data_IF_645071912790
#
_entry.id   IF_645071912790
#
_cell.length_a   1.000
_cell.length_b   1.000
_cell.length_c   1.000
_cell.angle_alpha   90.00
_cell.angle_beta   90.00
_cell.angle_gamma   90.00
#
_symmetry.space_group_name_H-M   'P 1'
#
loop_
_entity.id
_entity.type
_entity.pdbx_description
1 polymer ?
#
# COMPACT_ATOMS: atom_id res chain seq x y z
N UNK A 1 -11.29 0.83 -27.28
CA UNK A 1 -10.34 1.44 -28.39
C UNK A 1 -9.02 0.87 -28.73
N UNK A 2 -8.35 0.41 -28.61
CA UNK A 2 -7.01 -0.53 -28.40
C UNK A 2 -7.60 -1.93 -28.89
N UNK A 3 -8.27 -2.33 -27.32
CA UNK A 3 -9.02 -3.96 -27.64
C UNK A 3 -9.84 -3.94 -28.90
N UNK A 4 -10.32 -3.05 -29.07
CA UNK A 4 -11.66 -3.31 -30.14
C UNK A 4 -10.67 -3.26 -31.88
N UNK A 5 -10.13 -1.74 -31.67
CA UNK A 5 -9.22 -2.46 -33.10
C UNK A 5 -8.03 -3.33 -33.22
N UNK A 6 -7.94 -3.47 -32.84
CA UNK A 6 -6.03 -4.06 -32.85
C UNK A 6 -6.74 -5.62 -32.23
N UNK A 7 -6.18 -6.88 -33.00
CA UNK A 7 -6.42 -8.28 -32.41
C UNK A 7 -5.02 -9.04 -32.27
N UNK A 8 -3.46 -7.61 -32.27
CA UNK A 8 -2.32 -8.41 -32.05
C UNK A 8 -1.46 -7.48 -31.23
N UNK A 9 -2.60 -7.11 -30.52
CA UNK A 9 -2.04 -6.27 -28.81
C UNK A 9 -2.92 -6.78 -27.45
N UNK A 10 -1.66 -7.34 -26.37
CA UNK A 10 -2.24 -7.49 -25.18
C UNK A 10 -1.82 -6.67 -24.22
N UNK A 11 -2.90 -6.46 -23.78
CA UNK A 11 -3.20 -5.09 -22.22
C UNK A 11 -2.71 -5.99 -20.85
N UNK A 12 -1.23 -5.99 -20.38
CA UNK A 12 -1.36 -5.88 -18.89
C UNK A 12 -2.10 -4.77 -18.22
N UNK A 13 -3.45 -4.91 -17.62
CA UNK A 13 -3.75 -4.16 -17.24
C UNK A 13 -3.91 -4.77 -15.29
N UNK A 14 -2.56 -3.94 -14.92
CA UNK A 14 -2.50 -4.12 -13.31
C UNK A 14 -3.51 -3.80 -12.18
N UNK A 15 -4.56 -3.13 -12.84
CA UNK A 15 -5.65 -3.09 -11.57
C UNK A 15 -6.72 -4.18 -12.04
N UNK A 16 -6.35 -5.09 -12.69
CA UNK A 16 -7.91 -5.93 -13.27
C UNK A 16 -7.10 -7.35 -13.23
N UNK A 17 -5.65 -8.06 -13.44
CA UNK A 17 -5.14 -8.88 -13.60
C UNK A 17 -4.91 -9.67 -12.37
N UNK A 18 -5.66 -10.85 -12.04
CA UNK A 18 -5.38 -11.52 -10.74
C UNK A 18 -3.88 -11.93 -10.70
N UNK A 19 -2.61 -11.89 -11.71
CA UNK A 19 -1.58 -12.41 -11.53
C UNK A 19 -1.00 -11.54 -10.34
N UNK A 20 -1.28 -9.95 -10.61
CA UNK A 20 -0.55 -9.17 -9.75
C UNK A 20 -0.94 -9.46 -8.23
N UNK A 21 -2.02 -9.66 -8.07
CA UNK A 21 -3.29 -10.39 -6.33
C UNK A 21 -2.09 -11.65 -6.76
N UNK A 22 -2.30 -12.51 -6.86
CA UNK A 22 -0.91 -14.02 -6.57
C UNK A 22 -0.07 -13.72 -6.36
N UNK A 23 1.14 -12.93 -6.89
CA UNK A 23 1.93 -12.63 -6.75
C UNK A 23 2.83 -12.24 -5.27
N UNK A 24 1.50 -11.57 -4.89
CA UNK A 24 1.77 -10.72 -3.30
C UNK A 24 1.18 -11.54 -2.28
N UNK A 25 0.02 -12.36 -2.73
CA UNK A 25 -0.44 -13.18 -1.63
C UNK A 25 0.35 -14.65 -1.53
N UNK A 26 1.19 -14.85 -2.56
CA UNK A 26 1.93 -16.11 -2.57
C UNK A 26 3.29 -15.93 -2.01
N UNK A 27 3.98 -14.82 -2.69
CA UNK A 27 5.18 -14.75 -2.51
C UNK A 27 5.84 -13.67 -1.83
N UNK A 28 5.01 -12.22 -1.53
CA UNK A 28 4.99 -11.44 -0.63
C UNK A 28 4.66 -11.70 0.69
N UNK A 29 3.55 -12.01 0.86
CA UNK A 29 2.56 -12.76 2.03
C UNK A 29 3.76 -13.65 2.98
N UNK A 30 3.97 -14.69 1.87
CA UNK A 30 5.15 -15.69 2.47
C UNK A 30 6.30 -15.35 3.12
N UNK A 31 6.97 -14.44 2.40
CA UNK A 31 8.04 -13.49 2.72
C UNK A 31 7.87 -12.86 3.93
N UNK A 32 6.63 -12.14 4.13
CA UNK A 32 6.40 -11.26 5.37
C UNK A 32 6.60 -12.38 6.71
N UNK A 33 5.73 -13.33 6.35
CA UNK A 33 5.57 -14.18 7.42
C UNK A 33 7.03 -15.00 7.84
N UNK A 34 7.36 -15.34 7.05
CA UNK A 34 9.25 -15.36 7.66
C UNK A 34 9.87 -14.89 8.08
N UNK A 35 9.49 -13.46 7.88
CA UNK A 35 10.09 -12.40 8.75
C UNK A 35 9.84 -11.97 9.97
N UNK A 36 8.05 -12.35 10.16
CA UNK A 36 7.65 -12.43 11.60
C UNK A 36 7.88 -13.50 12.13
N UNK A 37 7.79 -14.81 11.62
CA UNK A 37 8.43 -15.98 12.57
C UNK A 37 10.08 -15.81 13.19
N UNK A 38 10.62 -15.11 12.51
CA UNK A 38 11.97 -14.76 13.00
C UNK A 38 12.00 -13.37 14.43
N UNK A 39 11.28 -12.50 13.29
CA UNK A 39 11.20 -10.99 14.56
C UNK A 39 10.34 -11.12 16.19
N UNK A 40 9.12 -11.98 15.72
CA UNK A 40 8.57 -11.90 17.10
C UNK A 40 8.93 -12.92 18.45
N UNK A 41 8.60 -12.02 19.56
CA UNK A 41 9.17 -12.87 20.65
C UNK A 41 8.09 -13.27 21.24
N UNK A 42 8.11 -14.60 22.50
CA UNK A 42 7.11 -14.97 23.31
C UNK A 42 6.44 -13.36 23.44
N UNK A 43 5.32 -14.11 23.79
CA UNK A 43 4.30 -12.72 23.99
C UNK A 43 4.40 -11.56 23.36
N UNK A 44 4.93 -11.78 22.02
CA UNK A 44 4.23 -10.39 21.11
C UNK A 44 3.08 -11.21 20.07
N UNK A 45 2.08 -10.35 19.60
CA UNK A 45 1.67 -10.75 17.91
C UNK A 45 1.53 -9.84 16.99
N UNK A 46 1.26 -10.43 15.93
CA UNK A 46 1.22 -9.16 14.73
C UNK A 46 -0.22 -8.58 15.07
N UNK A 47 0.08 -7.55 14.81
CA UNK A 47 -1.41 -6.35 14.93
C UNK A 47 -2.03 -6.10 13.68
N UNK A 48 -1.01 -6.19 12.60
CA UNK A 48 -1.66 -5.60 10.84
C UNK A 48 -0.80 -5.29 10.34
N UNK A 49 -1.34 -5.71 9.14
CA UNK A 49 -0.48 -5.03 7.93
C UNK A 49 -0.86 -3.34 7.39
N UNK A 50 -0.40 -2.49 7.18
CA UNK A 50 -0.55 -1.10 6.52
C UNK A 50 -0.03 -1.12 4.87
N UNK A 51 -1.22 -0.74 3.95
CA UNK A 51 -0.29 -0.91 2.54
C UNK A 51 -1.09 0.51 1.68
N UNK A 52 -0.41 1.35 1.60
CA UNK A 52 -1.07 2.42 0.58
C UNK A 52 -1.78 1.64 -0.77
N UNK A 53 -2.81 1.66 -1.46
CA UNK A 53 -3.63 1.32 -2.46
C UNK A 53 -3.22 1.72 -3.64
N UNK A 54 -1.54 1.40 -4.68
CA UNK A 54 -1.73 1.32 -6.11
C UNK A 54 -2.70 0.34 -6.63
N UNK A 55 -2.54 -0.16 -7.42
CA UNK A 55 -2.88 -1.64 -7.86
C UNK A 55 -3.85 -2.33 -7.27
N UNK A 56 -3.75 -2.62 -5.94
CA UNK A 56 -4.11 -3.29 -4.88
C UNK A 56 -3.27 -4.72 -5.02
N UNK A 57 -2.51 -4.80 -5.41
CA UNK A 57 -1.47 -5.98 -5.72
C UNK A 57 -0.83 -6.15 -4.70
N UNK A 58 -0.19 -5.55 -4.04
CA UNK A 58 0.39 -5.63 -2.42
C UNK A 58 -0.35 -5.45 -1.54
N UNK A 59 -1.25 -5.28 -1.21
CA UNK A 59 -2.71 -5.54 -0.13
C UNK A 59 -2.62 -6.79 -0.16
N UNK A 60 -2.78 -7.36 -1.17
CA UNK A 60 -3.18 -8.85 -1.13
C UNK A 60 -2.22 -9.85 -0.35
N UNK A 61 -0.79 -9.40 0.35
CA UNK A 61 -0.56 -9.83 0.94
C UNK A 61 -0.81 -10.33 2.33
N UNK A 62 -2.25 -9.35 2.73
CA UNK A 62 -2.55 -9.34 3.95
C UNK A 62 -3.60 -10.11 4.03
N UNK A 63 -4.19 -10.96 3.19
CA UNK A 63 -5.14 -11.93 2.73
C UNK A 63 -4.37 -13.41 3.08
N UNK A 64 -3.13 -13.06 2.70
CA UNK A 64 -2.67 -14.32 3.36
C UNK A 64 -2.09 -14.25 4.94
N UNK A 65 -1.41 -13.10 4.82
CA UNK A 65 -1.30 -13.25 6.33
C UNK A 65 -1.96 -13.70 7.41
N UNK A 66 -3.40 -12.68 7.17
CA UNK A 66 -4.82 -13.05 7.72
C UNK A 66 -4.76 -14.87 7.56
N UNK A 67 -4.95 -15.30 7.04
CA UNK A 67 -4.71 -16.82 7.26
C UNK A 67 -3.90 -17.61 8.06
N UNK A 68 -2.91 -17.04 7.79
CA UNK A 68 -1.87 -17.16 9.01
C UNK A 68 -1.94 -16.94 10.31
N UNK A 69 -2.36 -15.45 10.35
CA UNK A 69 -2.54 -14.94 11.39
C UNK A 69 -3.78 -14.36 11.64
N UNK A 70 -5.04 -15.19 12.61
CA UNK A 70 -6.04 -14.79 12.42
C UNK A 70 -6.90 -13.37 12.55
N UNK A 71 -5.91 -12.65 13.73
CA UNK A 71 -6.58 -11.35 14.82
C UNK A 71 -5.05 -10.46 13.83
N UNK A 72 -4.86 -10.38 12.78
CA UNK A 72 -4.05 -9.10 12.35
C UNK A 72 -5.08 -8.30 11.90
N UNK A 73 -5.24 -7.26 11.29
CA UNK A 73 -5.69 -6.40 10.88
C UNK A 73 -5.43 -6.45 9.95
N UNK A 74 -5.95 -5.79 8.47
CA UNK A 74 -5.64 -4.79 6.70
C UNK A 74 -5.81 -3.30 6.90
N UNK A 75 -5.27 -2.90 6.76
CA UNK A 75 -5.17 -1.52 6.84
C UNK A 75 -4.59 -0.97 4.99
N UNK A 76 -5.74 -0.31 3.79
CA UNK A 76 -5.59 0.24 3.23
C UNK A 76 -5.11 1.42 3.53
N UNK A 77 -4.02 2.48 3.15
CA UNK A 77 -3.72 3.95 3.48
C UNK A 77 -4.16 4.11 1.78
N UNK A 78 -4.88 5.30 1.66
CA UNK A 78 -4.87 6.26 0.89
C UNK A 78 -4.60 7.97 0.62
N UNK A 79 -4.09 8.65 0.20
CA UNK A 79 -4.11 9.95 0.13
C UNK A 79 -5.30 10.84 0.38
N UNK A 80 -5.13 11.92 1.25
CA UNK A 80 -6.04 12.42 1.77
C UNK A 80 -6.89 13.75 0.66
N UNK A 81 -5.95 14.17 -0.09
CA UNK A 81 -6.11 14.61 -1.32
C UNK A 81 -7.02 13.88 -2.56
N UNK A 82 -7.15 12.94 -2.01
CA UNK A 82 -7.97 12.26 -3.16
C UNK A 82 -8.38 10.67 -1.84
N UNK A 83 -9.32 11.13 -1.32
CA UNK A 83 -9.83 9.66 -0.50
C UNK A 83 -10.90 9.35 -0.92
N UNK A 84 -10.61 8.13 -1.70
CA UNK A 84 -11.70 7.23 -2.50
C UNK A 84 -12.25 6.47 -1.71
N UNK A 85 -11.48 5.33 -0.97
CA UNK A 85 -11.83 4.14 -0.02
C UNK A 85 -12.69 5.73 0.72
N UNK A 86 -12.00 6.24 1.52
CA UNK A 86 -12.77 7.21 2.81
C UNK A 86 -14.33 7.41 2.78
N UNK A 87 -14.06 8.55 1.68
CA UNK A 87 -15.22 9.50 1.42
C UNK A 87 -16.19 9.41 0.17
N UNK A 88 -15.87 8.30 -0.71
CA UNK A 88 -16.13 8.06 -2.00
C UNK A 88 -15.50 9.07 -2.89
N UNK A 89 -14.15 10.19 -2.89
CA UNK A 89 -14.12 11.17 -2.94
C UNK A 89 -13.01 11.20 -4.42
N UNK A 90 -12.46 12.00 -4.86
CA UNK A 90 -11.46 12.52 -5.75
C UNK A 90 -10.86 13.74 -5.27
N UNK A 91 -9.90 13.94 -6.20
CA UNK A 91 -8.61 15.14 -6.16
C UNK A 91 -7.79 15.12 -6.86
N UNK A 92 -6.35 15.17 -6.43
CA UNK A 92 -5.32 14.80 -7.07
C UNK A 92 -4.26 14.74 -5.44
N UNK A 93 -3.28 14.45 -5.78
CA UNK A 93 -2.07 14.17 -4.51
C UNK A 93 -0.71 14.07 -5.30
N UNK A 94 0.32 14.13 -4.38
CA UNK A 94 1.86 14.22 -4.99
C UNK A 94 2.62 12.53 -3.82
N UNK A 95 0.90 11.89 -3.48
CA UNK A 95 2.11 10.95 -3.01
C UNK A 95 2.08 9.61 -4.69
N UNK A 96 3.17 9.51 -5.22
CA UNK A 96 3.86 8.50 -6.70
C UNK A 96 3.45 7.17 -6.12
N UNK A 97 3.13 6.20 -6.82
CA UNK A 97 3.17 5.30 -6.34
C UNK A 97 1.59 4.45 -6.29
N UNK A 98 1.03 5.35 -5.95
CA UNK A 98 -0.50 4.75 -5.44
C UNK A 98 -1.90 4.95 -5.91
N UNK A 99 -2.48 4.81 -6.18
CA UNK A 99 -3.78 4.85 -6.93
C UNK A 99 -5.18 5.71 -6.86
N UNK A 100 -5.19 6.22 -7.69
CA UNK A 100 -6.54 7.16 -7.71
C UNK A 100 -7.72 7.05 -7.96
N UNK A 101 -8.64 7.72 -7.59
CA UNK A 101 -10.14 7.62 -8.11
C UNK A 101 -11.11 6.54 -8.54
N UNK A 102 -10.81 5.58 -8.27
CA UNK A 102 -11.42 3.89 -8.65
C UNK A 102 -10.69 2.69 -7.44
N UNK A 103 -11.25 1.86 -7.23
CA UNK A 103 -11.19 0.85 -6.36
C UNK A 103 -10.41 -0.48 -7.49
N UNK A 104 -9.37 -0.47 -7.35
CA UNK A 104 -9.38 -1.70 -8.52
C UNK A 104 -9.90 -2.66 -7.97
N UNK A 105 -9.99 -3.57 -9.51
CA UNK A 105 -10.64 -4.93 -10.13
C UNK A 105 -10.63 -5.91 -8.56
N UNK A 106 -8.88 -6.16 -8.65
CA UNK A 106 -8.37 -7.31 -7.62
C UNK A 106 -8.09 -6.71 -6.31
N UNK A 107 -8.82 -6.09 -5.98
CA UNK A 107 -8.98 -5.94 -4.59
C UNK A 107 -9.96 -6.22 -3.54
N UNK A 108 -9.56 -7.25 -2.69
CA UNK A 108 -10.18 -8.15 -1.49
C UNK A 108 -10.75 -7.10 -0.56
N UNK A 109 -12.00 -6.16 -0.72
CA UNK A 109 -12.13 -4.96 -0.16
C UNK A 109 -13.08 -5.60 1.22
N UNK A 110 -13.58 -7.02 0.63
CA UNK A 110 -14.51 -7.56 1.71
C UNK A 110 -13.27 -8.20 3.00
N UNK A 111 -12.36 -8.20 2.34
CA UNK A 111 -11.31 -8.68 3.98
C UNK A 111 -10.32 -7.31 4.32
N UNK A 112 -10.78 -6.46 3.83
CA UNK A 112 -9.64 -4.76 4.04
C UNK A 112 -10.96 -4.41 5.59
N UNK A 113 -9.79 -4.37 6.76
CA UNK A 113 -10.66 -3.61 8.20
C UNK A 113 -10.65 -2.59 7.91
N UNK A 114 -9.81 -1.65 7.54
CA UNK A 114 -9.16 0.00 7.84
C UNK A 114 -9.22 0.59 7.26
N UNK A 115 -9.53 1.75 6.50
CA UNK A 115 -8.73 2.66 5.83
C UNK A 115 -8.08 3.72 6.32
N UNK A 116 -7.16 4.34 6.16
CA UNK A 116 -6.20 5.31 6.63
C UNK A 116 -5.53 6.57 5.48
N UNK A 117 -6.43 7.72 5.61
CA UNK A 117 -5.95 8.28 4.52
C UNK A 117 -4.43 9.27 5.78
N UNK A 118 -3.67 9.77 4.50
CA UNK A 118 -2.31 10.52 4.61
C UNK A 118 -2.77 11.28 4.12
N UNK A 119 -1.82 12.67 4.75
CA UNK A 119 -1.76 13.86 3.91
C UNK A 119 -0.75 14.12 3.00
N UNK A 120 -0.70 14.35 1.85
CA UNK A 120 0.32 14.53 0.43
C UNK A 120 1.48 15.12 1.00
N UNK A 121 1.35 16.50 1.63
CA UNK A 121 2.16 17.42 2.59
C UNK A 121 3.21 16.78 3.25
N UNK A 122 2.14 15.97 4.19
CA UNK A 122 3.13 15.82 5.31
C UNK A 122 4.37 14.72 4.43
N UNK A 123 3.98 13.75 3.42
CA UNK A 123 5.02 12.88 2.75
C UNK A 123 6.00 13.68 1.86
N UNK A 124 5.75 15.25 1.39
CA UNK A 124 5.99 16.01 0.51
C UNK A 124 7.75 16.65 2.19
N UNK A 125 7.07 16.94 3.10
CA UNK A 125 7.69 17.72 4.17
C UNK A 125 8.84 16.97 4.66
N UNK A 126 8.64 15.06 5.14
CA UNK A 126 9.35 14.23 5.76
C UNK A 126 10.14 13.93 4.51
N UNK A 127 9.49 13.68 3.38
CA UNK A 127 11.27 13.60 1.84
C UNK A 127 12.48 14.67 1.83
N UNK A 128 11.85 15.93 2.47
CA UNK A 128 13.06 16.78 3.01
C UNK A 128 13.61 16.17 4.30
N UNK A 129 13.19 15.99 5.27
CA UNK A 129 13.63 16.00 5.91
C UNK A 129 14.65 14.72 6.37
N UNK A 130 14.25 13.53 5.59
CA UNK A 130 14.83 12.50 5.28
C UNK A 130 16.04 12.27 4.21
N UNK A 131 16.65 13.38 3.52
CA UNK A 131 17.28 13.75 2.36
C UNK A 131 17.90 14.48 1.97
N UNK A 132 17.37 15.58 3.08
CA UNK A 132 18.04 17.09 3.11
C UNK A 132 19.13 17.43 4.62
N UNK A 133 20.68 17.80 4.08
CA UNK A 133 21.52 17.84 4.91
C UNK A 133 21.19 18.73 6.54
N UNK A 134 20.36 19.66 6.21
CA UNK A 134 19.70 19.77 7.73
C UNK A 134 18.84 19.23 8.32
N UNK A 135 18.12 18.62 7.82
CA UNK A 135 16.78 17.15 8.74
C UNK A 135 17.80 15.83 9.21
N UNK A 136 19.08 15.71 8.07
CA UNK A 136 19.99 14.42 8.72
C UNK A 136 20.65 14.63 10.28
N UNK A 137 21.03 15.93 9.81
CA UNK A 137 21.80 16.66 11.05
C UNK A 137 20.44 16.97 12.50
N UNK A 138 19.81 17.31 11.87
CA UNK A 138 18.87 17.32 13.37
C UNK A 138 17.92 16.06 13.65
N UNK A 139 18.26 14.94 12.80
CA UNK A 139 17.36 13.40 13.02
C UNK A 139 18.41 13.14 13.87
N UNK A 140 20.01 13.14 13.52
CA UNK A 140 21.04 12.36 14.56
C UNK A 140 21.28 13.32 15.72
N UNK A 141 21.11 15.00 15.66
CA UNK A 141 20.96 15.36 17.26
C UNK A 141 19.81 15.11 18.30
N UNK A 142 18.64 14.67 17.88
CA UNK A 142 17.69 14.10 18.13
C UNK A 142 17.85 12.60 18.57
N UNK A 143 19.07 12.07 18.74
CA UNK A 143 19.76 10.77 18.49
C UNK A 143 18.79 9.33 17.73
N UNK A 144 18.64 9.80 16.41
CA UNK A 144 18.17 9.17 15.53
C UNK A 144 19.51 8.33 15.04
N UNK A 145 19.95 6.80 14.96
CA UNK A 145 21.07 6.40 14.83
C UNK A 145 21.66 6.81 13.01
N UNK A 146 22.73 6.88 12.89
CA UNK A 146 23.29 7.19 11.72
C UNK A 146 23.32 6.25 10.27
N UNK A 147 23.24 4.93 11.65
CA UNK A 147 22.98 4.08 10.31
C UNK A 147 21.28 3.88 9.73
N UNK A 148 20.60 4.15 10.76
CA UNK A 148 19.09 4.14 10.34
C UNK A 148 18.82 5.75 9.13
N UNK A 149 19.60 6.69 9.65
CA UNK A 149 19.09 8.21 8.32
C UNK A 149 19.65 7.71 7.26
N UNK A 150 21.19 6.89 6.72
CA UNK A 150 21.43 7.01 5.34
C UNK A 150 20.99 5.85 5.27
N UNK A 151 19.90 5.27 5.55
CA UNK A 151 18.83 4.25 4.96
C UNK A 151 17.22 4.92 4.66
N UNK A 152 17.55 6.35 5.23
CA UNK A 152 15.68 7.35 4.88
C UNK A 152 15.96 7.13 3.86
N UNK A 153 16.65 7.82 3.27
CA UNK A 153 16.54 7.57 1.60
C UNK A 153 15.94 6.52 0.79
N UNK A 154 15.86 5.23 1.39
CA UNK A 154 14.84 4.16 0.72
C UNK A 154 13.97 4.10 0.74
N UNK A 155 13.26 5.18 1.94
CA UNK A 155 11.75 5.67 1.65
C UNK A 155 11.94 6.60 0.45
N UNK A 156 11.07 5.88 -0.83
CA UNK A 156 10.12 7.29 -1.45
C UNK A 156 8.95 7.47 -0.92
N UNK A 157 8.08 8.19 -2.14
CA UNK A 157 7.18 9.51 -1.27
C UNK A 157 6.19 8.32 -0.70
N UNK A 158 5.46 7.05 -1.51
CA UNK A 158 4.62 6.00 -1.01
C UNK A 158 4.81 5.11 0.42
N UNK A 159 6.59 5.06 0.35
CA UNK A 159 7.14 4.54 1.37
C UNK A 159 6.62 5.54 2.66
N UNK A 160 7.17 6.79 2.35
CA UNK A 160 6.69 7.60 3.78
C UNK A 160 5.14 7.68 3.93
N UNK A 161 4.53 7.78 2.56
CA UNK A 161 3.37 7.30 3.14
C UNK A 161 2.83 6.28 4.03
N UNK A 162 3.44 4.96 3.70
CA UNK A 162 3.12 3.75 4.49
C UNK A 162 3.52 3.74 5.87
N UNK A 163 4.94 4.59 5.73
CA UNK A 163 5.10 4.81 7.33
C UNK A 163 4.39 5.70 8.42
N UNK A 164 3.84 6.85 7.81
CA UNK A 164 2.96 7.58 8.37
C UNK A 164 1.44 6.77 8.54
N UNK A 165 1.13 6.23 7.85
CA UNK A 165 -0.09 5.66 7.82
C UNK A 165 0.02 3.78 9.07
N UNK A 166 1.44 3.77 9.28
CA UNK A 166 1.57 2.15 9.76
C UNK A 166 1.44 3.15 11.42
N UNK A 167 2.03 4.76 11.59
CA UNK A 167 2.52 5.27 13.10
C UNK A 167 0.38 5.77 13.35
N UNK A 168 0.12 6.03 12.19
CA UNK A 168 -1.75 6.53 12.32
C UNK A 168 -2.15 5.06 13.29
N UNK A 169 -2.39 3.71 12.24
CA UNK A 169 -2.89 2.47 12.76
C UNK A 169 -2.07 2.06 13.98
N UNK A 170 -0.93 2.42 14.49
CA UNK A 170 -0.23 2.21 16.14
C UNK A 170 -0.75 2.60 16.81
N UNK A 171 -1.03 4.29 16.73
CA UNK A 171 -1.79 4.87 17.86
C UNK A 171 -3.08 4.72 17.85
N UNK A 172 -3.83 4.67 16.96
CA UNK A 172 -5.22 4.43 16.94
C UNK A 172 -5.85 3.03 17.78
N UNK A 173 -4.90 1.86 17.49
CA UNK A 173 -5.31 0.77 18.12
C UNK A 173 -4.60 0.53 19.59
N UNK A 174 -3.97 1.88 19.76
CA UNK A 174 -3.05 1.85 21.32
C UNK A 174 -2.04 0.72 21.63
N UNK A 175 -1.30 0.51 20.53
CA UNK A 175 -0.20 -0.35 20.42
C UNK A 175 0.85 -0.48 21.08
N UNK A 176 1.19 -1.50 21.80
CA UNK A 176 2.71 -1.49 22.36
C UNK A 176 3.34 -2.21 22.07
N UNK A 177 4.52 -2.42 22.93
CA UNK A 177 6.06 -3.20 22.55
C UNK A 177 5.43 -4.87 22.15
N UNK A 178 3.93 -4.92 22.49
CA UNK A 178 3.65 -6.44 22.59
C UNK A 178 3.10 -6.84 21.14
N UNK A 179 3.13 -5.58 20.31
CA UNK A 179 2.24 -5.42 18.91
C UNK A 179 3.13 -5.35 18.15
N UNK A 180 3.27 -6.13 17.03
CA UNK A 180 4.13 -5.58 15.33
C UNK A 180 2.71 -5.22 14.33
N UNK A 181 3.71 -4.45 13.48
CA UNK A 181 3.00 -3.76 12.31
C UNK A 181 3.98 -4.04 11.34
N UNK A 182 3.70 -4.44 10.24
CA UNK A 182 4.10 -4.56 9.34
C UNK A 182 3.82 -3.71 8.02
N UNK A 183 4.54 -3.57 7.21
CA UNK A 183 4.28 -2.25 5.99
C UNK A 183 5.36 -2.22 4.99
N UNK A 184 5.40 -1.51 3.99
CA UNK A 184 5.99 -1.40 2.93
C UNK A 184 6.74 -0.26 2.44
N UNK A 185 8.04 -0.38 2.60
CA UNK A 185 8.59 0.83 1.76
C UNK A 185 8.56 0.42 -0.04
N UNK A 186 8.32 0.76 -1.31
CA UNK A 186 8.03 0.27 -2.28
C UNK A 186 9.27 0.63 -3.50
N UNK A 187 10.03 1.83 -3.22
CA UNK A 187 10.94 2.21 -3.90
C UNK A 187 11.51 3.42 -3.17
N UNK A 188 12.83 3.34 -3.47
CA UNK A 188 13.52 4.54 -2.79
C UNK A 188 13.42 6.41 -3.49
N UNK A 189 14.42 7.27 -2.52
CA UNK A 189 14.76 8.61 -3.06
C UNK A 189 15.04 8.38 -4.68
N UNK A 190 15.73 7.51 -4.95
CA UNK A 190 16.49 7.45 -6.43
C UNK A 190 15.62 7.97 -7.59
N UNK A 191 14.61 7.25 -7.63
CA UNK A 191 13.87 7.85 -8.52
C UNK A 191 12.80 9.01 -8.45
N UNK A 192 13.06 9.68 -7.20
CA UNK A 192 12.19 11.02 -6.94
C UNK A 192 13.22 11.89 -6.71
N UNK A 193 14.55 12.19 -7.24
CA UNK A 193 15.43 13.49 -7.14
C UNK A 193 14.98 14.76 -7.64
N UNK A 194 13.65 14.85 -8.79
CA UNK A 194 13.61 15.76 -9.49
C UNK A 194 12.72 16.25 -8.50
N UNK A 195 11.60 15.56 -7.71
CA UNK A 195 11.09 15.86 -6.40
C UNK A 195 11.10 16.87 -5.72
N UNK A 196 12.54 16.39 -5.07
CA UNK A 196 12.89 17.77 -4.35
C UNK A 196 13.64 18.59 -4.93
N UNK A 197 14.49 18.56 -6.16
CA UNK A 197 14.79 20.24 -6.79
C UNK A 197 13.86 20.89 -6.81
N UNK A 198 12.09 20.34 -7.15
CA UNK A 198 11.05 20.92 -7.74
C UNK A 198 11.06 21.53 -5.86
N UNK A 199 10.60 20.91 -5.05
CA UNK A 199 10.38 21.17 -3.59
C UNK A 199 11.63 22.90 -3.03
N UNK A 200 12.82 22.32 -3.26
CA UNK A 200 13.91 23.20 -3.43
C UNK A 200 13.70 24.98 -4.02
N UNK A 201 12.99 24.55 -4.92
CA UNK A 201 12.99 25.89 -5.82
C UNK A 201 11.31 26.24 -5.64
N UNK A 202 10.45 25.68 -5.24
CA UNK A 202 9.00 26.03 -4.64
C UNK A 202 9.55 26.78 -2.92
N UNK A 203 10.23 26.20 -2.30
CA UNK A 203 10.19 26.55 -0.92
C UNK A 203 11.75 26.71 -0.36
N UNK A 204 12.35 27.08 -1.09
CA UNK A 204 13.82 27.73 -0.60
C UNK A 204 14.58 26.43 0.10
N UNK A 205 15.55 27.11 0.49
CA UNK A 205 16.78 25.86 0.95
C UNK A 205 16.26 24.98 2.43
N UNK A 206 16.35 24.14 2.68
CA UNK A 206 16.23 23.15 3.99
C UNK A 206 16.73 23.65 4.71
N UNK A 207 15.98 24.59 5.83
CA UNK A 207 16.92 24.69 6.96
C UNK A 207 16.49 24.09 8.57
N UNK A 208 17.48 24.38 9.51
CA UNK A 208 17.35 23.74 10.67
C UNK A 208 15.92 24.15 11.29
N UNK A 209 15.41 25.35 11.22
CA UNK A 209 14.16 25.47 11.93
C UNK A 209 12.76 24.76 11.04
N UNK A 210 12.74 24.52 9.38
CA UNK A 210 12.37 23.37 9.30
C UNK A 210 12.48 22.35 9.09
N UNK A 211 13.45 21.74 9.39
CA UNK A 211 13.40 20.20 10.21
C UNK A 211 13.14 20.21 11.49
N UNK A 212 13.48 21.21 12.16
CA UNK A 212 12.52 21.24 13.49
C UNK A 212 10.63 21.01 13.32
N UNK A 213 10.14 21.70 12.46
CA UNK A 213 9.02 22.27 12.13
C UNK A 213 8.21 20.96 11.66
N UNK A 214 8.99 20.32 10.59
CA UNK A 214 8.71 18.89 10.13
C UNK A 214 8.33 17.89 11.06
N UNK A 215 9.88 17.68 11.42
CA UNK A 215 10.03 16.65 12.59
C UNK A 215 8.29 16.55 13.47
N UNK A 216 8.70 17.77 14.63
CA UNK A 216 7.62 17.41 15.54
C UNK A 216 6.20 17.97 14.48
N UNK A 217 6.07 18.38 13.72
CA UNK A 217 4.39 18.23 13.09
C UNK A 217 4.33 17.57 12.34
N UNK A 218 4.90 16.62 10.96
CA UNK A 218 4.35 16.03 10.30
C UNK A 218 5.30 14.26 10.68
N UNK A 219 5.88 13.94 11.59
CA UNK A 219 6.22 12.72 12.10
C UNK A 219 6.15 12.57 13.73
N UNK A 220 6.05 13.74 14.79
CA UNK A 220 6.01 13.74 15.90
C UNK A 220 4.30 13.88 16.13
N UNK A 221 3.80 14.52 15.26
CA UNK A 221 2.42 15.53 15.46
C UNK A 221 1.73 14.51 14.81
N UNK A 222 1.85 13.03 14.38
CA UNK A 222 0.48 12.50 13.67
C UNK A 222 -0.39 12.00 14.13
N UNK A 223 -1.29 12.61 13.86
CA UNK A 223 -3.11 12.43 14.38
C UNK A 223 -3.53 11.03 13.69
N UNK A 224 -4.55 10.19 15.06
CA UNK A 224 -5.28 9.35 14.27
C UNK A 224 -6.54 9.62 13.61
N UNK A 225 -6.44 11.07 12.79
CA UNK A 225 -7.12 11.82 12.47
C UNK A 225 -8.00 11.36 10.67
N UNK A 226 -8.76 11.65 9.73
CA UNK A 226 -9.10 10.85 8.58
C UNK A 226 -8.71 9.39 8.25
N UNK A 227 -9.48 8.57 9.45
CA UNK A 227 -9.33 6.96 9.02
C UNK A 227 -10.60 6.88 9.41
N UNK A 228 -11.08 4.85 8.86
CA UNK A 228 -12.00 4.35 9.24
C UNK A 228 -11.84 3.02 9.41
N UNK A 229 -12.41 2.50 10.73
CA UNK A 229 -12.48 0.49 10.82
C UNK A 229 -13.54 0.70 10.34
N UNK A 230 -13.21 -0.05 9.34
CA UNK A 230 -14.69 -0.92 8.37
C UNK A 230 -15.28 -2.34 9.01
N UNK A 231 -16.43 -1.97 9.57
CA UNK A 231 -17.36 -2.62 9.33
C UNK A 231 -18.12 -3.23 7.79
N UNK A 232 -19.37 -3.91 8.14
CA UNK A 232 -19.38 -4.85 6.85
C UNK A 232 -20.30 -3.65 5.84
N UNK A 233 -21.04 -2.12 6.65
CA UNK A 233 -21.42 -1.43 5.34
C UNK A 233 -20.39 -0.81 4.71
N UNK A 234 -19.79 -0.49 5.29
CA UNK A 234 -18.64 0.15 4.70
C UNK A 234 -17.48 -0.36 4.00
N UNK A 235 -17.18 -2.05 3.96
CA UNK A 235 -16.38 -2.53 3.13
C UNK A 235 -17.66 -2.63 2.09
N UNK A 236 -18.98 -2.68 2.27
CA UNK A 236 -20.11 -2.67 0.51
C UNK A 236 -19.95 -1.60 -0.01
N UNK A 237 -19.62 -0.31 0.72
CA UNK A 237 -19.66 0.47 0.19
C UNK A 237 -18.31 0.70 -0.96
N UNK A 238 -17.39 0.62 -0.43
CA UNK A 238 -16.20 0.65 -0.91
C UNK A 238 -16.05 -0.47 -2.06
N UNK A 239 -16.54 -1.70 -2.05
CA UNK A 239 -16.54 -3.03 -2.95
C UNK A 239 -17.62 -2.06 -4.47
N UNK A 240 -19.10 -1.25 -4.07
CA UNK A 240 -19.49 -0.60 -4.76
C UNK A 240 -19.10 0.06 -5.42
N UNK A 241 -17.90 0.52 -5.52
CA UNK A 241 -17.42 1.80 -6.08
C UNK A 241 -16.60 1.07 -7.37
N UNK A 242 -16.66 -0.35 -7.67
CA UNK A 242 -16.01 -0.69 -8.30
C UNK A 242 -17.14 -0.80 -9.77
N UNK A 243 -18.14 -0.91 -9.34
CA UNK A 243 -19.13 -0.50 -10.23
C UNK A 243 -19.07 0.18 -11.54
N UNK A 244 -18.53 1.77 -11.51
CA UNK A 244 -18.38 2.95 -11.80
C UNK A 244 -17.25 2.56 -13.03
N UNK A 245 -16.04 2.00 -12.60
CA UNK A 245 -14.78 1.82 -13.49
C UNK A 245 -15.19 0.62 -14.17
N UNK A 246 -15.60 -0.64 -13.17
CA UNK A 246 -15.11 -2.06 -13.84
C UNK A 246 -16.51 -2.07 -14.87
N UNK A 247 -17.54 -1.90 -14.10
CA UNK A 247 -18.96 -2.26 -15.49
C UNK A 247 -19.58 -1.24 -16.37
N UNK A 248 -19.30 0.01 -15.86
CA UNK A 248 -20.24 1.25 -16.79
C UNK A 248 -19.21 1.39 -17.69
N UNK A 249 -17.61 1.55 -17.19
CA UNK A 249 -16.46 2.10 -18.17
C UNK A 249 -15.80 1.02 -18.82
N UNK A 250 -15.67 -0.26 -17.86
CA UNK A 250 -14.57 -0.74 -18.80
C UNK A 250 -15.21 -2.10 -19.28
N UNK A 251 -16.61 -2.09 -18.78
CA UNK A 251 -17.84 -3.57 -19.64
C UNK A 251 -17.28 -4.86 -19.09
N UNK A 252 -17.01 -4.89 -17.95
CA UNK A 252 -17.01 -6.13 -17.04
C UNK A 252 -18.13 -6.51 -16.60
N UNK A 253 -18.69 -7.68 -16.15
CA UNK A 253 -19.80 -8.16 -15.85
C UNK A 253 -20.57 -7.81 -14.63
N UNK A 254 -21.71 -7.76 -14.47
CA UNK A 254 -22.34 -7.50 -12.88
C UNK A 254 -22.19 -8.36 -11.87
N UNK A 255 -22.20 -9.54 -12.84
CA UNK A 255 -22.46 -11.27 -12.02
C UNK A 255 -21.09 -11.21 -11.19
N UNK A 256 -20.02 -10.85 -12.27
CA UNK A 256 -18.84 -11.00 -11.60
C UNK A 256 -18.21 -10.55 -10.52
N UNK A 257 -18.91 -8.79 -10.62
CA UNK A 257 -18.77 -8.15 -9.54
C UNK A 257 -19.79 -8.57 -8.09
N UNK A 258 -20.90 -9.43 -8.17
CA UNK A 258 -21.46 -9.17 -6.96
C UNK A 258 -21.22 -10.85 -6.82
N UNK A 259 -20.05 -11.99 -7.57
CA UNK A 259 -19.67 -12.71 -7.38
C UNK A 259 -18.42 -12.77 -5.87
N UNK A 260 -17.49 -11.72 -6.13
CA UNK A 260 -16.73 -11.05 -5.42
C UNK A 260 -17.26 -10.37 -4.12
N UNK A 261 -18.60 -10.34 -3.87
CA UNK A 261 -19.21 -10.06 -2.73
C UNK A 261 -20.10 -11.70 -2.03
N UNK A 262 -20.67 -11.95 -3.15
CA UNK A 262 -21.44 -12.77 -2.14
C UNK A 262 -20.96 -14.67 -2.42
N UNK A 263 -20.37 -14.81 -3.08
CA UNK A 263 -19.40 -15.81 -3.32
C UNK A 263 -18.16 -15.75 -2.07
N UNK A 264 -18.08 -14.61 -1.38
CA UNK A 264 -16.87 -14.40 -0.18
C UNK A 264 -16.83 -15.72 0.63
N UNK A 265 -16.09 -16.41 1.18
CA UNK A 265 -14.61 -16.41 0.67
C UNK A 265 -14.49 -16.98 -0.52
N UNK A 266 -15.08 -17.98 -1.04
CA UNK A 266 -14.47 -18.85 -2.20
C UNK A 266 -14.27 -18.60 -3.28
N UNK A 267 -14.76 -17.54 -3.94
CA UNK A 267 -14.23 -16.86 -5.48
C UNK A 267 -12.74 -16.29 -5.06
N UNK A 268 -12.35 -15.67 -4.21
CA UNK A 268 -10.98 -15.39 -3.96
C UNK A 268 -10.13 -16.54 -3.97
N UNK A 269 -10.67 -17.42 -2.57
CA UNK A 269 -10.04 -19.38 -2.19
C UNK A 269 -9.37 -19.67 -3.64
N UNK A 270 -10.70 -19.62 -4.60
CA UNK A 270 -10.01 -20.04 -5.88
C UNK A 270 -9.34 -19.79 -7.04
N UNK A 271 -9.00 -18.45 -6.92
CA UNK A 271 -8.22 -17.24 -7.47
C UNK A 271 -6.87 -17.83 -6.55
N UNK A 272 -6.52 -17.69 -5.59
CA UNK A 272 -5.63 -18.10 -4.74
C UNK A 272 -4.83 -19.91 -5.22
N UNK A 273 -6.12 -20.50 -5.10
CA UNK A 273 -5.47 -21.98 -5.79
C UNK A 273 -4.48 -21.76 -7.72
N UNK A 274 -4.99 -20.74 -7.63
CA UNK A 274 -4.57 -20.73 -9.55
C UNK A 274 -2.93 -21.13 -9.62
N UNK A 275 -1.99 -20.77 -8.54
CA UNK A 275 -0.52 -20.83 -8.88
C UNK A 275 0.26 -22.07 -8.85
N UNK A 276 -0.42 -23.14 -8.43
CA UNK A 276 -0.14 -24.16 -8.96
C UNK A 276 -0.34 -24.63 -10.66
N UNK A 277 -0.90 -24.07 -11.04
CA UNK A 277 -1.40 -24.19 -12.82
C UNK A 277 -0.50 -23.07 -13.21
N UNK A 278 -0.58 -22.20 -13.14
CA UNK A 278 0.55 -21.11 -13.14
C UNK A 278 2.13 -21.35 -13.36
N UNK A 279 2.55 -22.29 -12.03
CA UNK A 279 3.58 -22.80 -12.42
C UNK A 279 3.73 -24.22 -13.63
N UNK A 280 2.93 -24.87 -13.60
CA UNK A 280 2.96 -25.62 -14.31
C UNK A 280 2.90 -24.97 -15.64
N UNK A 281 2.65 -24.44 -16.50
CA UNK A 281 2.69 -23.00 -17.48
C UNK A 281 4.08 -22.38 -17.68
N UNK A 282 4.84 -21.84 -16.80
CA UNK A 282 5.82 -21.95 -16.66
C UNK A 282 7.17 -22.89 -16.95
N UNK A 283 6.46 -24.03 -16.12
CA UNK A 283 7.81 -25.32 -16.57
C UNK A 283 7.74 -25.48 -17.73
N UNK A 284 6.46 -25.54 -18.44
CA UNK A 284 6.02 -26.05 -19.95
C UNK A 284 6.70 -24.91 -20.90
N UNK A 285 6.40 -23.33 -20.50
CA UNK A 285 7.59 -22.34 -21.55
C UNK A 285 8.93 -22.53 -21.53
N UNK A 286 9.48 -22.36 -20.34
CA UNK A 286 10.29 -22.91 -20.17
C UNK A 286 11.26 -24.19 -20.41
N UNK A 287 10.76 -24.95 -20.63
CA UNK A 287 11.27 -25.78 -21.60
C UNK A 287 11.31 -26.12 -23.20
N UNK A 288 10.27 -25.32 -23.67
CA UNK A 288 9.73 -24.84 -24.78
C UNK A 288 11.27 -23.98 -25.69
N UNK A 289 11.37 -23.16 -24.65
CA UNK A 289 12.75 -21.88 -25.07
C UNK A 289 14.14 -22.60 -24.35
N UNK A 290 14.37 -23.38 -24.06
CA UNK A 290 15.56 -24.68 -23.81
C UNK A 290 16.17 -23.94 -22.18
N UNK A 291 15.16 -23.40 -21.27
CA UNK A 291 15.86 -22.56 -20.40
C UNK A 291 16.14 -23.71 -18.92
N UNK A 292 15.32 -24.74 -19.00
CA UNK A 292 15.27 -26.44 -18.55
C UNK A 292 15.63 -26.91 -19.51
#
# INVERSE_FOLDING_TARGET
>A
ELRETRDDVVIFNQFDEFGNYLWHYHVTGRAMEEVLRTQLKEGQRFAGIVSSTGSAGTIACGDYLKQAFPGCKIAAAEALQCPTLLMNGYGGHRIEGIGDKHVPWIHNVRNTDMVVAVDDEACMRLIRLFNEPAGQEYLAANGVPDGVIERLPLLGISGVSNLLAAIKFARYFELTERDAVFTIFTDSMDLYQSRLAELRQENGDYTHDAAVGDFHGFLQGVKTDSMLELAHPERKRIHNLKYFTWIEQQGKQLEELDAQWYEWPDYWTRIQGQASEIDKLIEAFNAEVGLV
#
